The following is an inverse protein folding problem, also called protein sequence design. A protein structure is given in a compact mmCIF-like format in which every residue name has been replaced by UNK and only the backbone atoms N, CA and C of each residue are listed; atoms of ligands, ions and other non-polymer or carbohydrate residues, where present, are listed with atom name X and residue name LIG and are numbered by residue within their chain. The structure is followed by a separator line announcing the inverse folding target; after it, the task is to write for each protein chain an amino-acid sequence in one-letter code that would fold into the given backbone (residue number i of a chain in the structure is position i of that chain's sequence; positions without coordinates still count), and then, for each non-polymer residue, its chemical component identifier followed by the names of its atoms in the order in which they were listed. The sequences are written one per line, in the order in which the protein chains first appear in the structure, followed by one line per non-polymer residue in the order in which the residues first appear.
data_IF_990108449210
#
_entry.id   IF_990108449210
#
_cell.length_a   1.000
_cell.length_b   1.000
_cell.length_c   1.000
_cell.angle_alpha   90.00
_cell.angle_beta   90.00
_cell.angle_gamma   90.00
#
_symmetry.space_group_name_H-M   'P 1'
#
loop_
_entity.id
_entity.type
_entity.pdbx_description
1 polymer ?
#
# COMPACT_ATOMS: atom_id res chain seq x y z
N UNK A 1 18.02 -7.43 1.40
CA UNK A 1 16.45 -7.83 1.07
C UNK A 1 16.69 -8.16 -0.43
N UNK A 2 15.84 -9.00 -0.94
CA UNK A 2 15.56 -9.45 -2.57
C UNK A 2 13.88 -9.11 -2.97
N UNK A 3 13.66 -8.22 -2.16
CA UNK A 3 12.15 -7.32 -2.27
C UNK A 3 12.35 -6.16 -3.40
N UNK A 4 11.76 -6.49 -4.55
CA UNK A 4 11.51 -5.60 -5.42
C UNK A 4 10.52 -4.62 -5.51
N UNK A 5 9.51 -4.82 -4.66
CA UNK A 5 8.09 -4.08 -4.67
C UNK A 5 7.24 -4.82 -4.56
N UNK A 6 5.71 -4.34 -5.15
CA UNK A 6 5.03 -4.97 -5.30
C UNK A 6 3.99 -5.00 -6.12
N UNK A 7 4.52 -4.46 -7.33
CA UNK A 7 4.18 -4.66 -8.87
C UNK A 7 5.18 -5.67 -9.48
N UNK A 8 4.38 -6.92 -9.39
CA UNK A 8 5.24 -8.02 -10.59
C UNK A 8 5.02 -7.49 -11.98
N UNK A 9 4.34 -6.96 -12.76
CA UNK A 9 4.45 -6.77 -13.95
C UNK A 9 5.56 -6.01 -14.69
N UNK A 10 6.64 -5.56 -14.83
CA UNK A 10 7.47 -5.43 -14.78
C UNK A 10 8.78 -6.16 -15.34
N UNK A 11 8.90 -7.47 -14.12
CA UNK A 11 9.66 -8.73 -13.94
C UNK A 11 9.16 -9.97 -14.93
N UNK A 12 7.44 -10.11 -14.90
CA UNK A 12 6.87 -11.00 -15.40
C UNK A 12 7.56 -11.67 -17.07
N UNK A 13 7.91 -10.78 -18.16
CA UNK A 13 8.23 -10.90 -19.16
C UNK A 13 9.61 -11.55 -18.95
N UNK A 14 10.21 -11.16 -17.90
CA UNK A 14 11.75 -11.77 -17.84
C UNK A 14 12.27 -13.12 -17.04
N UNK A 15 10.75 -13.39 -16.20
CA UNK A 15 11.03 -14.17 -15.23
C UNK A 15 11.29 -15.98 -16.51
N UNK A 16 12.30 -16.88 -15.79
CA UNK A 16 12.01 -18.14 -16.74
C UNK A 16 11.82 -19.08 -15.14
N UNK A 17 11.14 -18.57 -13.92
CA UNK A 17 10.39 -19.57 -12.99
C UNK A 17 9.43 -18.20 -12.32
N UNK A 18 8.23 -18.95 -12.08
CA UNK A 18 7.69 -17.65 -11.35
C UNK A 18 6.84 -18.45 -10.05
N UNK A 19 7.30 -18.58 -8.78
CA UNK A 19 6.24 -19.18 -7.74
C UNK A 19 5.33 -18.00 -7.07
N UNK A 20 4.02 -19.17 -7.39
CA UNK A 20 2.93 -17.82 -6.70
C UNK A 20 2.59 -18.48 -5.53
N UNK A 21 2.62 -17.39 -4.41
CA UNK A 21 2.49 -18.46 -2.27
C UNK A 21 1.10 -17.52 -2.39
N UNK A 22 0.00 -18.35 -2.07
CA UNK A 22 -0.82 -18.24 -1.22
C UNK A 22 -1.57 -16.61 -1.90
N UNK A 23 -1.37 -16.57 -3.15
CA UNK A 23 -2.28 -15.52 -4.25
C UNK A 23 -2.98 -15.90 -4.68
N UNK A 24 -4.31 -15.35 -5.03
CA UNK A 24 -5.29 -15.63 -5.54
C UNK A 24 -5.42 -14.70 -7.07
N UNK A 25 -4.61 -13.60 -6.96
CA UNK A 25 -4.77 -12.69 -8.29
C UNK A 25 -3.25 -12.46 -8.35
N UNK A 26 -2.03 -13.03 -8.85
CA UNK A 26 -0.57 -12.61 -8.63
C UNK A 26 -0.39 -11.96 -9.61
N UNK A 27 -1.28 -11.57 -10.86
CA UNK A 27 -1.01 -10.28 -11.47
C UNK A 27 -2.42 -10.03 -12.45
N UNK A 28 -2.35 -9.15 -13.50
CA UNK A 28 -3.37 -8.67 -13.74
C UNK A 28 -3.57 -9.37 -15.41
N UNK A 29 -4.23 -10.47 -15.97
CA UNK A 29 -3.53 -10.81 -17.23
C UNK A 29 -3.65 -9.76 -18.19
N UNK A 30 -4.39 -9.42 -18.20
CA UNK A 30 -5.12 -7.84 -19.46
C UNK A 30 -3.43 -6.92 -19.60
N UNK A 31 -2.53 -7.25 -18.51
CA UNK A 31 -2.32 -5.79 -18.29
C UNK A 31 -0.71 -6.26 -18.46
N UNK A 32 -0.74 -7.70 -17.82
CA UNK A 32 0.90 -8.27 -17.49
C UNK A 32 1.21 -9.31 -18.39
N UNK A 33 1.82 -9.69 -19.55
CA UNK A 33 2.40 -10.77 -20.28
C UNK A 33 3.60 -11.10 -19.55
N UNK A 34 3.29 -12.45 -18.98
CA UNK A 34 4.32 -13.61 -18.85
C UNK A 34 5.15 -13.69 -19.99
N UNK A 35 6.74 -14.45 -19.64
CA UNK A 35 7.67 -15.32 -20.49
C UNK A 35 6.88 -15.68 -20.72
N UNK A 36 6.78 -16.55 -22.39
CA UNK A 36 5.86 -17.97 -22.93
C UNK A 36 6.64 -19.54 -22.18
N UNK A 37 7.67 -19.15 -21.76
CA UNK A 37 8.71 -20.40 -21.58
C UNK A 37 8.93 -20.10 -19.94
N UNK A 38 8.32 -19.44 -19.42
CA UNK A 38 8.51 -19.17 -17.78
C UNK A 38 7.52 -20.55 -17.43
N UNK A 39 8.14 -21.34 -15.84
CA UNK A 39 7.30 -22.40 -15.51
C UNK A 39 6.49 -21.26 -14.82
N UNK A 40 5.41 -21.94 -14.11
CA UNK A 40 4.65 -21.58 -13.09
C UNK A 40 4.26 -22.67 -11.66
N UNK A 41 4.94 -21.59 -10.97
CA UNK A 41 4.70 -23.05 -9.91
C UNK A 41 3.46 -22.17 -8.44
N UNK A 42 2.35 -23.05 -8.41
CA UNK A 42 1.20 -22.18 -7.71
C UNK A 42 1.31 -23.16 -6.11
N UNK A 43 1.41 -22.70 -4.91
CA UNK A 43 1.96 -23.41 -3.68
C UNK A 43 0.95 -22.17 -2.76
N UNK A 44 0.21 -23.29 -2.18
CA UNK A 44 -1.06 -22.92 -1.35
C UNK A 44 -1.59 -24.12 -0.44
N UNK A 45 -2.73 -23.78 0.15
CA UNK A 45 -3.88 -24.83 0.70
C UNK A 45 -4.56 -25.11 -0.07
N UNK A 46 -5.00 -24.18 -1.28
CA UNK A 46 -5.49 -24.47 -2.50
C UNK A 46 -5.34 -23.45 -3.56
N UNK A 47 -4.08 -24.06 -3.83
CA UNK A 47 -2.96 -23.22 -4.95
C UNK A 47 -3.78 -23.50 -6.64
N UNK A 48 -5.10 -24.09 -6.74
CA UNK A 48 -5.76 -23.67 -7.69
C UNK A 48 -6.78 -22.98 -7.68
N UNK A 49 -7.30 -22.51 -6.66
CA UNK A 49 -9.08 -21.76 -6.05
C UNK A 49 -9.69 -22.96 -6.58
N UNK A 50 -10.44 -23.75 -6.07
CA UNK A 50 -10.89 -24.98 -7.01
C UNK A 50 -12.57 -24.66 -6.69
N UNK A 51 -12.37 -23.48 -5.59
CA UNK A 51 -14.24 -22.75 -5.03
C UNK A 51 -14.00 -21.62 -6.05
N UNK A 52 -13.40 -21.03 -6.78
CA UNK A 52 -13.63 -20.11 -7.93
C UNK A 52 -14.24 -20.54 -9.48
N UNK A 53 -15.31 -19.98 -9.73
CA UNK A 53 -16.29 -20.39 -10.77
C UNK A 53 -15.08 -20.08 -12.23
N UNK A 54 -14.42 -18.96 -12.42
CA UNK A 54 -13.49 -18.78 -13.20
C UNK A 54 -11.89 -18.52 -12.50
N UNK A 55 -11.10 -18.94 -12.87
CA UNK A 55 -9.47 -18.56 -12.79
C UNK A 55 -8.46 -18.87 -13.92
N UNK A 56 -8.30 -18.09 -14.96
CA UNK A 56 -7.19 -18.20 -15.94
C UNK A 56 -5.72 -18.00 -15.73
N UNK A 57 -5.27 -18.42 -14.54
CA UNK A 57 -3.54 -18.17 -14.21
C UNK A 57 -2.90 -19.73 -14.77
N UNK A 58 -2.46 -19.57 -15.62
CA UNK A 58 -1.34 -20.42 -15.83
C UNK A 58 -1.05 -21.55 -14.71
N UNK A 59 -0.55 -22.95 -14.62
CA UNK A 59 -0.01 -23.43 -13.55
C UNK A 59 0.62 -24.93 -14.26
N UNK A 60 1.78 -24.65 -14.01
CA UNK A 60 3.01 -26.37 -14.58
C UNK A 60 2.75 -27.35 -13.36
N UNK A 61 3.22 -26.66 -12.42
CA UNK A 61 2.85 -27.34 -10.99
C UNK A 61 1.85 -26.42 -10.09
N UNK A 62 1.28 -27.42 -9.31
CA UNK A 62 0.29 -27.20 -7.74
C UNK A 62 0.93 -27.90 -6.82
N UNK A 63 1.58 -27.29 -5.93
CA UNK A 63 1.90 -27.72 -4.79
C UNK A 63 0.91 -27.56 -3.52
N UNK A 64 0.02 -28.12 -2.95
CA UNK A 64 -0.92 -28.27 -1.89
C UNK A 64 -0.36 -28.30 -0.59
N UNK A 65 -0.19 -27.37 0.14
CA UNK A 65 0.07 -27.71 1.31
C UNK A 65 -0.05 -26.07 2.04
N UNK A 66 0.56 -25.88 3.48
CA UNK A 66 0.90 -24.70 3.79
C UNK A 66 2.33 -24.02 4.09
N UNK A 67 1.78 -22.56 3.46
CA UNK A 67 2.95 -21.65 3.14
C UNK A 67 4.27 -22.28 4.32
N UNK A 68 3.47 -21.66 4.96
CA UNK A 68 4.35 -21.46 6.61
C UNK A 68 5.34 -23.16 7.02
N UNK A 69 5.38 -24.69 6.12
CA UNK A 69 5.71 -25.45 6.29
C UNK A 69 6.65 -26.04 4.74
N UNK A 70 5.87 -25.17 3.87
CA UNK A 70 6.56 -25.45 2.56
C UNK A 70 7.93 -24.78 2.48
N UNK A 71 7.57 -23.57 2.84
CA UNK A 71 8.78 -22.63 2.69
C UNK A 71 10.32 -22.92 2.84
N UNK A 72 9.97 -23.57 4.07
CA UNK A 72 11.58 -24.39 4.85
C UNK A 72 11.77 -25.26 4.07
N UNK A 73 11.30 -26.20 3.55
CA UNK A 73 11.35 -27.21 2.78
C UNK A 73 12.31 -27.06 1.53
N UNK A 74 11.26 -25.80 1.12
CA UNK A 74 11.90 -25.25 -0.67
C UNK A 74 13.42 -24.39 -0.20
N UNK A 75 13.56 -24.07 1.02
CA UNK A 75 14.94 -23.44 1.40
C UNK A 75 16.04 -24.85 1.38
N UNK A 76 15.52 -25.65 2.01
CA UNK A 76 16.86 -26.53 2.05
C UNK A 76 16.79 -27.63 0.82
N UNK A 77 15.73 -27.46 0.08
CA UNK A 77 16.17 -27.98 -1.13
C UNK A 77 17.06 -27.23 -2.25
N UNK A 78 16.67 -25.94 -1.91
CA UNK A 78 17.31 -24.69 -3.06
C UNK A 78 18.77 -25.48 -2.00
N UNK A 79 19.18 -24.81 -0.80
CA UNK A 79 20.89 -24.58 -0.35
C UNK A 79 21.39 -25.65 -1.03
N UNK A 80 20.91 -26.67 -1.41
CA UNK A 80 21.67 -27.93 -1.66
C UNK A 80 21.98 -27.91 -2.99
N UNK A 81 21.19 -27.49 -4.04
CA UNK A 81 21.19 -26.77 -5.53
C UNK A 81 21.99 -25.24 -5.52
N UNK A 82 22.14 -24.87 -5.02
CA UNK A 82 22.84 -23.35 -4.87
C UNK A 82 24.03 -23.62 -4.58
N UNK A 83 25.11 -24.80 -4.44
CA UNK A 83 25.98 -24.82 -3.95
C UNK A 83 26.74 -25.05 -5.65
N UNK A 84 26.07 -25.63 -6.61
CA UNK A 84 26.85 -25.71 -8.04
C UNK A 84 25.93 -24.77 -8.61
N UNK A 85 25.47 -23.66 -8.66
CA UNK A 85 24.74 -22.27 -8.92
C UNK A 85 25.35 -21.40 -8.75
N UNK A 86 26.61 -21.41 -8.26
CA UNK A 86 27.13 -19.67 -7.30
C UNK A 86 27.13 -18.89 -8.10
N UNK A 87 27.57 -18.64 -9.75
CA UNK A 87 27.91 -17.77 -10.43
C UNK A 87 26.48 -17.27 -11.18
N UNK A 88 25.23 -17.89 -11.10
CA UNK A 88 24.40 -17.71 -11.87
C UNK A 88 23.51 -16.45 -10.48
N UNK A 89 23.07 -17.46 -9.19
CA UNK A 89 22.83 -16.68 -8.23
C UNK A 89 23.49 -15.16 -8.08
N UNK A 90 24.97 -15.39 -8.34
CA UNK A 90 25.67 -13.84 -7.97
C UNK A 90 25.22 -13.07 -8.81
N UNK A 91 25.09 -13.59 -10.42
CA UNK A 91 24.84 -12.66 -11.71
C UNK A 91 23.44 -12.17 -11.31
N UNK A 92 22.50 -12.64 -11.01
CA UNK A 92 20.91 -12.69 -10.25
C UNK A 92 21.06 -11.36 -9.54
N UNK A 93 21.75 -11.64 -8.25
CA UNK A 93 22.17 -10.64 -7.04
C UNK A 93 22.60 -9.64 -7.80
N UNK A 94 23.47 -9.06 -8.90
CA UNK A 94 24.09 -7.83 -9.12
C UNK A 94 23.01 -7.46 -10.10
N UNK A 95 22.22 -7.86 -10.65
CA UNK A 95 21.50 -7.52 -11.41
C UNK A 95 20.03 -6.89 -10.52
N UNK A 96 19.47 -7.38 -9.35
CA UNK A 96 18.77 -7.11 -8.88
C UNK A 96 19.22 -6.11 -7.78
N UNK A 97 19.84 -6.12 -7.61
CA UNK A 97 21.06 -5.07 -6.72
C UNK A 97 21.29 -3.65 -7.77
N UNK A 98 21.39 -3.69 -8.66
CA UNK A 98 21.22 -2.73 -10.33
C UNK A 98 20.17 -1.98 -10.31
N UNK A 99 18.61 -2.66 -10.16
CA UNK A 99 17.78 -2.49 -10.44
C UNK A 99 17.07 -1.65 -9.39
N UNK A 100 17.45 -1.98 -8.14
CA UNK A 100 16.98 -1.78 -6.51
C UNK A 100 17.91 -0.09 -6.49
N UNK A 101 18.89 -0.15 -7.30
CA UNK A 101 19.86 1.14 -6.91
C UNK A 101 19.14 2.22 -8.08
N UNK A 102 18.78 1.96 -9.01
CA UNK A 102 17.71 2.87 -9.84
C UNK A 102 16.60 3.59 -9.28
N UNK A 103 15.63 2.15 -8.72
CA UNK A 103 14.58 2.67 -7.99
C UNK A 103 15.26 3.55 -6.90
N UNK A 104 15.90 3.31 -6.18
CA UNK A 104 16.15 4.18 -5.00
C UNK A 104 16.71 5.63 -5.63
N UNK A 105 17.37 5.82 -6.34
CA UNK A 105 17.83 6.75 -6.92
C UNK A 105 16.93 7.92 -7.37
N UNK A 106 15.59 7.22 -8.24
CA UNK A 106 14.77 7.89 -8.76
C UNK A 106 13.51 8.23 -7.62
N UNK A 107 13.27 7.22 -6.63
CA UNK A 107 12.85 7.94 -5.72
C UNK A 107 13.05 9.32 -4.51
N UNK A 108 14.58 8.82 -4.34
CA UNK A 108 15.46 9.95 -3.72
C UNK A 108 15.07 11.22 -4.66
N UNK A 109 15.11 11.30 -5.96
CA UNK A 109 14.98 12.46 -6.79
C UNK A 109 13.60 12.93 -6.36
N UNK A 110 12.36 11.79 -6.56
CA UNK A 110 11.06 12.54 -6.41
C UNK A 110 10.84 13.39 -4.95
N UNK A 111 11.60 12.64 -3.71
CA UNK A 111 11.49 13.38 -2.86
C UNK A 111 12.22 14.46 -2.12
N UNK A 112 13.20 14.49 -2.97
CA UNK A 112 14.37 15.58 -3.05
C UNK A 112 13.41 17.09 -3.70
N UNK A 113 12.81 16.66 -4.71
CA UNK A 113 11.95 17.81 -5.16
C UNK A 113 11.26 18.47 -4.54
N UNK A 114 9.73 17.28 -3.67
CA UNK A 114 9.36 18.33 -2.70
C UNK A 114 9.73 18.67 -1.64
N UNK A 115 11.17 18.36 -1.01
CA UNK A 115 11.44 18.55 -0.15
C UNK A 115 12.25 19.76 -0.48
N UNK A 116 13.02 20.48 -1.59
CA UNK A 116 12.55 21.64 -2.31
C UNK A 116 11.76 22.84 -2.48
N UNK A 117 10.49 22.11 -2.61
CA UNK A 117 9.06 23.01 -2.97
C UNK A 117 8.93 22.74 -4.55
N UNK A 118 9.48 22.26 -5.44
CA UNK A 118 10.09 22.35 -6.90
C UNK A 118 8.97 21.39 -7.48
N UNK A 119 8.17 20.00 -5.98
CA UNK A 119 7.07 19.21 -6.75
C UNK A 119 6.44 19.48 -5.64
N UNK A 120 5.06 19.07 -5.77
CA UNK A 120 3.55 18.96 -4.83
C UNK A 120 4.03 17.88 -4.15
N UNK A 121 3.53 18.24 -3.32
CA UNK A 121 2.84 16.83 -1.90
C UNK A 121 2.51 15.25 -2.40
N UNK A 122 3.10 14.45 -2.31
CA UNK A 122 2.12 13.62 -2.57
C UNK A 122 2.79 11.95 -1.76
N UNK A 123 1.78 11.05 -2.51
CA UNK A 123 1.78 9.46 -1.47
C UNK A 123 3.50 9.45 -1.31
N UNK A 124 4.67 9.56 -1.67
CA UNK A 124 5.87 9.14 -1.93
C UNK A 124 6.26 9.71 -0.68
N UNK A 125 6.19 10.97 -0.92
CA UNK A 125 6.61 12.13 0.51
C UNK A 125 6.02 11.49 2.21
N UNK A 126 4.62 11.26 1.68
CA UNK A 126 3.66 11.12 3.07
C UNK A 126 4.48 9.50 3.24
N UNK A 127 4.75 8.58 2.23
CA UNK A 127 5.64 7.53 2.94
C UNK A 127 7.48 7.42 3.84
N UNK A 128 7.42 8.90 3.04
CA UNK A 128 8.79 9.08 3.30
C UNK A 128 8.96 9.69 4.99
N UNK A 129 8.06 10.41 5.17
CA UNK A 129 7.80 11.15 6.15
C UNK A 129 7.63 10.22 7.49
N UNK A 130 6.74 9.39 7.08
CA UNK A 130 6.05 7.80 7.85
C UNK A 130 7.36 7.09 8.56
N UNK A 131 7.91 7.00 7.58
CA UNK A 131 9.14 6.46 7.29
C UNK A 131 10.07 6.62 8.54
N UNK A 132 10.49 8.19 8.72
CA UNK A 132 11.30 8.83 9.48
C UNK A 132 10.93 8.60 10.91
N UNK A 133 9.27 8.50 11.07
CA UNK A 133 8.91 8.64 12.62
C UNK A 133 8.14 7.08 12.95
N UNK A 134 8.28 6.31 12.52
CA UNK A 134 7.61 4.81 12.40
C UNK A 134 8.99 4.53 13.59
N UNK A 135 8.95 3.42 14.23
CA UNK A 135 9.44 2.29 14.97
C UNK A 135 9.44 0.75 14.17
N UNK A 136 10.12 0.38 14.26
CA UNK A 136 10.29 -1.51 13.72
C UNK A 136 8.85 -1.83 14.31
N UNK A 137 8.10 -2.08 15.29
CA UNK A 137 7.38 -2.75 16.06
C UNK A 137 6.15 -1.77 15.68
N UNK A 138 5.84 -0.48 15.71
CA UNK A 138 4.96 -0.11 14.96
C UNK A 138 4.28 -0.86 13.84
N UNK A 139 2.40 -0.75 14.29
CA UNK A 139 1.62 -1.41 13.00
C UNK A 139 0.81 -0.41 12.04
N UNK A 140 1.22 -0.66 10.93
CA UNK A 140 1.09 0.26 10.00
C UNK A 140 -0.41 -0.47 9.49
N UNK A 141 -1.72 0.28 9.51
CA UNK A 141 -2.96 -0.26 8.43
C UNK A 141 -3.37 0.69 7.46
N UNK A 142 -3.32 0.21 6.24
CA UNK A 142 -2.82 1.35 5.11
C UNK A 142 -4.58 0.88 3.74
N UNK A 143 -5.29 1.75 3.60
CA UNK A 143 -6.30 1.73 3.14
C UNK A 143 -5.96 2.74 1.63
N UNK A 144 -4.91 2.90 1.02
CA UNK A 144 -4.05 4.49 0.22
C UNK A 144 -3.28 3.80 -0.56
N UNK A 145 -3.13 4.24 -1.76
CA UNK A 145 -2.02 4.46 -2.67
C UNK A 145 -0.54 4.59 -1.98
N UNK A 146 -0.31 4.46 -0.98
CA UNK A 146 1.03 4.43 0.13
C UNK A 146 2.10 3.88 -0.72
N UNK A 147 2.78 4.58 -1.02
CA UNK A 147 4.01 4.07 -1.32
C UNK A 147 5.30 3.51 -0.52
N UNK A 148 4.58 2.11 -0.14
CA UNK A 148 5.15 0.79 0.42
C UNK A 148 6.36 0.79 0.45
N UNK A 149 7.84 1.05 -1.19
CA UNK A 149 8.45 0.94 -1.04
C UNK A 149 9.49 2.08 -0.25
N UNK A 150 8.67 3.16 -0.04
CA UNK A 150 9.35 3.95 1.05
C UNK A 150 9.33 3.78 2.46
N UNK A 151 8.66 2.67 3.06
CA UNK A 151 8.49 2.03 4.22
C UNK A 151 9.02 1.19 4.98
N UNK A 152 9.95 1.14 5.71
CA UNK A 152 11.06 -0.11 6.15
C UNK A 152 9.92 -0.95 7.21
N UNK A 153 9.13 -2.13 6.66
CA UNK A 153 8.22 -3.19 7.14
C UNK A 153 8.59 -4.63 7.41
N UNK A 154 9.41 -4.55 9.23
CA UNK A 154 10.39 -5.33 8.61
C UNK A 154 9.96 -6.91 10.20
N UNK A 155 9.19 -6.56 10.39
CA UNK A 155 8.48 -7.43 11.79
C UNK A 155 7.00 -7.93 11.27
N UNK A 156 7.06 -9.02 11.15
CA UNK A 156 5.43 -10.09 10.77
C UNK A 156 4.57 -9.53 11.48
N UNK A 157 3.71 -9.18 10.61
CA UNK A 157 2.42 -8.63 11.61
C UNK A 157 2.17 -6.94 11.37
N UNK A 158 3.45 -6.26 11.17
CA UNK A 158 3.42 -4.61 11.28
C UNK A 158 2.77 -3.79 10.61
N UNK A 159 2.36 -5.15 9.46
CA UNK A 159 1.86 -4.08 7.83
C UNK A 159 -0.07 -4.90 7.92
N UNK A 160 -0.95 -4.32 7.41
CA UNK A 160 -2.50 -4.57 7.12
C UNK A 160 -2.72 -4.00 5.80
N UNK A 161 -2.81 -4.55 4.42
CA UNK A 161 -3.09 -3.76 3.26
C UNK A 161 -4.40 -4.01 3.14
N UNK A 162 -4.72 -3.23 2.16
CA UNK A 162 -6.41 -3.67 1.38
C UNK A 162 -6.68 -4.63 1.27
N UNK A 163 -7.95 -5.34 1.97
CA UNK A 163 -8.92 -6.62 1.85
C UNK A 163 -8.94 -6.95 0.51
N UNK A 164 -8.86 -8.06 0.03
CA UNK A 164 -8.94 -9.08 -1.00
C UNK A 164 -10.45 -8.37 -1.55
N UNK A 165 -11.34 -8.34 -0.78
CA UNK A 165 -12.60 -8.26 -0.93
C UNK A 165 -12.87 -6.43 -1.43
N UNK A 166 -11.89 -6.12 -1.58
CA UNK A 166 -11.89 -4.49 -1.92
C UNK A 166 -12.80 -3.58 -1.49
N UNK A 167 -13.41 -3.98 -0.47
CA UNK A 167 -14.40 -3.09 0.50
C UNK A 167 -13.57 -1.87 1.08
N UNK A 168 -14.41 -0.70 0.91
CA UNK A 168 -14.18 0.66 0.63
C UNK A 168 -14.81 1.18 2.23
N UNK A 169 -13.46 1.72 2.91
CA UNK A 169 -13.86 2.12 4.57
C UNK A 169 -13.64 1.58 5.25
N UNK A 170 -12.62 0.40 5.16
CA UNK A 170 -12.06 -0.71 6.26
C UNK A 170 -11.39 -0.56 7.25
N UNK A 171 -10.01 0.55 6.51
CA UNK A 171 -8.83 1.20 7.35
C UNK A 171 -8.93 1.67 8.91
N UNK A 172 -10.26 2.38 8.91
CA UNK A 172 -10.81 2.68 10.57
C UNK A 172 -11.09 2.09 11.21
N UNK A 173 -12.14 0.84 10.95
CA UNK A 173 -12.19 -0.36 11.74
C UNK A 173 -10.99 -1.41 12.10
N UNK A 174 -10.20 -1.39 10.63
CA UNK A 174 -9.62 -2.13 10.80
C UNK A 174 -7.95 -1.99 11.54
N UNK A 175 -7.58 -0.56 12.28
CA UNK A 175 -6.79 -0.17 12.79
C UNK A 175 -7.34 0.07 14.07
N UNK A 176 -8.80 0.17 14.46
CA UNK A 176 -9.38 0.10 16.12
C UNK A 176 -8.87 -1.66 16.20
N UNK A 177 -9.19 -2.51 15.59
CA UNK A 177 -9.26 -3.82 15.72
C UNK A 177 -7.68 -4.50 16.14
N UNK A 178 -6.86 -3.71 15.12
CA UNK A 178 -5.29 -3.74 15.44
C UNK A 178 -5.37 -3.15 17.08
N UNK A 179 -5.59 -1.86 17.48
CA UNK A 179 -5.07 -1.70 18.11
C UNK A 179 -5.91 -2.08 19.30
N UNK A 180 -7.24 -2.70 19.77
CA UNK A 180 -7.95 -3.99 20.04
C UNK A 180 -6.59 -4.99 20.87
N UNK A 181 -6.37 -5.45 19.75
CA UNK A 181 -5.61 -6.93 19.94
C UNK A 181 -3.97 -6.65 19.81
N UNK A 182 -3.30 -5.32 19.76
CA UNK A 182 -2.01 -4.80 20.39
C UNK A 182 -2.07 -3.16 21.20
N UNK A 183 -3.00 -3.61 22.24
CA UNK A 183 -2.77 -2.37 22.31
C UNK A 183 -1.91 -1.67 23.57
N UNK A 184 -0.02 -2.51 23.33
CA UNK A 184 0.92 -1.60 23.57
C UNK A 184 1.34 -1.07 22.43
N UNK A 185 1.10 -1.43 21.52
CA UNK A 185 1.64 -0.82 20.24
C UNK A 185 0.83 0.20 19.59
N UNK A 186 1.72 1.18 18.66
CA UNK A 186 1.21 2.47 18.54
C UNK A 186 0.80 1.85 16.56
N UNK A 187 0.06 2.29 16.63
CA UNK A 187 -1.11 2.09 15.11
C UNK A 187 -1.18 3.73 14.11
N UNK A 188 -0.57 3.11 13.33
CA UNK A 188 -0.85 4.21 12.10
C UNK A 188 -2.12 3.59 11.33
N UNK A 189 -2.76 4.45 10.73
CA UNK A 189 -3.93 4.00 10.05
C UNK A 189 -3.61 5.24 9.14
N UNK A 190 -3.26 4.76 7.70
CA UNK A 190 -3.23 5.91 5.89
C UNK A 190 -4.46 5.51 5.47
N UNK A 191 -5.56 6.69 5.34
CA UNK A 191 -6.11 6.46 4.79
C UNK A 191 -6.55 7.03 3.24
N UNK A 192 -7.23 7.14 1.78
CA UNK A 192 -7.41 8.03 0.89
C UNK A 192 -8.69 8.88 1.83
N UNK A 193 -8.56 10.18 1.16
CA UNK A 193 -9.58 11.24 1.86
C UNK A 193 -11.75 10.34 1.46
N UNK A 194 -11.51 9.77 -0.16
CA UNK A 194 -12.50 8.94 -0.11
C UNK A 194 -13.11 7.64 0.84
N UNK A 195 -12.08 7.06 1.24
CA UNK A 195 -11.98 5.50 2.41
C UNK A 195 -12.03 6.53 3.70
N UNK A 196 -11.71 7.47 3.90
CA UNK A 196 -11.99 8.25 5.34
C UNK A 196 -13.66 8.86 5.38
N UNK A 197 -14.06 9.39 4.33
CA UNK A 197 -15.44 9.38 4.40
C UNK A 197 -16.48 8.55 4.44
N UNK A 198 -16.30 7.22 3.17
CA UNK A 198 -16.84 5.66 3.00
C UNK A 198 -16.91 5.43 4.71
N UNK A 199 -16.05 5.39 5.32
CA UNK A 199 -15.89 4.45 5.84
C UNK A 199 -16.80 5.06 7.48
N UNK A 200 -17.07 6.15 7.16
CA UNK A 200 -18.31 6.53 8.38
C UNK A 200 -17.20 7.21 9.59
N UNK A 201 -16.51 8.35 9.57
CA UNK A 201 -15.59 8.06 10.77
C UNK A 201 -15.90 8.75 12.13
N UNK A 202 -16.95 9.51 12.22
CA UNK A 202 -17.91 9.82 13.17
C UNK A 202 -17.77 8.56 14.51
N UNK A 203 -18.62 7.52 13.77
CA UNK A 203 -18.60 6.46 14.58
C UNK A 203 -17.27 5.24 14.99
N UNK A 204 -16.64 5.56 14.28
CA UNK A 204 -14.97 5.28 14.17
C UNK A 204 -14.27 5.84 15.48
N UNK A 205 -14.37 7.01 15.29
CA UNK A 205 -13.58 7.97 16.47
C UNK A 205 -14.12 7.91 17.47
N UNK A 206 -15.86 7.62 17.48
CA UNK A 206 -16.56 7.49 18.64
C UNK A 206 -15.94 6.46 19.52
N UNK A 207 -15.83 5.10 18.86
CA UNK A 207 -15.25 4.24 19.25
C UNK A 207 -13.75 3.94 19.86
N UNK A 208 -12.69 4.57 19.42
CA UNK A 208 -11.62 5.19 19.55
C UNK A 208 -11.82 5.66 21.27
N UNK A 209 -12.00 6.86 21.59
CA UNK A 209 -12.70 7.11 22.29
C UNK A 209 -13.12 6.77 23.45
N UNK A 210 -14.22 5.64 23.46
CA UNK A 210 -14.90 4.96 24.38
C UNK A 210 -14.66 3.62 24.86
N UNK A 211 -13.60 3.40 23.88
CA UNK A 211 -12.56 1.88 24.41
C UNK A 211 -11.10 1.85 24.85
N UNK A 212 -10.86 3.37 24.57
CA UNK A 212 -9.29 3.92 24.90
C UNK A 212 -8.33 3.18 23.77
N UNK A 213 -8.84 3.23 22.43
CA UNK A 213 -7.97 3.25 20.98
C UNK A 213 -7.26 3.64 20.87
N UNK A 214 -6.64 4.56 20.76
CA UNK A 214 -5.95 5.92 20.54
C UNK A 214 -4.82 5.33 19.19
N UNK A 215 -5.32 5.66 18.04
CA UNK A 215 -4.62 5.48 16.41
C UNK A 215 -4.05 6.95 15.92
N UNK A 216 -3.00 6.89 15.21
CA UNK A 216 -2.94 7.93 14.39
C UNK A 216 -3.33 7.92 13.06
N UNK A 217 -4.17 8.25 12.85
CA UNK A 217 -4.97 8.73 11.01
C UNK A 217 -4.15 9.49 10.41
N UNK A 218 -3.92 9.09 9.33
CA UNK A 218 -3.06 10.01 8.10
C UNK A 218 -4.15 9.90 7.07
N UNK A 219 -4.98 11.36 6.88
CA UNK A 219 -5.51 11.05 5.58
C UNK A 219 -4.87 11.34 4.53
N UNK A 220 -5.39 10.88 3.49
CA UNK A 220 -4.00 11.33 1.74
C UNK A 220 -5.47 12.16 0.96
N UNK A 221 -5.47 13.78 1.36
CA UNK A 221 -6.47 14.38 1.14
C UNK A 221 -6.16 14.78 -0.74
N UNK A 222 -6.41 14.22 -1.64
CA UNK A 222 -6.65 14.64 -2.70
C UNK A 222 -7.76 15.12 -3.55
N UNK A 223 -8.63 15.41 -2.71
CA UNK A 223 -10.04 15.79 -3.04
C UNK A 223 -10.98 14.97 -4.06
N UNK A 224 -10.87 13.23 -3.77
CA UNK A 224 -11.35 12.76 -5.23
C UNK A 224 -10.88 11.40 -4.89
N UNK A 225 -12.16 10.57 -5.12
CA UNK A 225 -12.24 9.07 -5.50
C UNK A 225 -11.42 8.75 -6.44
N UNK A 226 -9.89 8.89 -6.09
CA UNK A 226 -9.07 8.89 -7.14
C UNK A 226 -8.70 7.37 -7.47
N UNK A 227 -9.04 6.13 -7.04
CA UNK A 227 -8.63 4.80 -7.41
C UNK A 227 -10.21 4.38 -8.29
N UNK A 228 -11.36 5.20 -8.35
CA UNK A 228 -12.30 5.41 -8.76
C UNK A 228 -12.13 5.81 -10.15
N UNK A 229 -12.01 7.10 -10.14
CA UNK A 229 -11.63 7.59 -11.37
C UNK A 229 -10.39 7.28 -12.02
N UNK A 230 -9.32 6.83 -11.62
CA UNK A 230 -8.41 5.87 -12.48
C UNK A 230 -8.77 4.40 -12.88
N UNK A 231 -9.80 3.44 -12.51
CA UNK A 231 -10.49 2.39 -12.79
C UNK A 231 -11.38 2.89 -14.07
N UNK A 232 -12.13 3.76 -13.82
CA UNK A 232 -13.12 4.26 -15.01
C UNK A 232 -12.26 4.64 -16.11
N UNK A 233 -11.26 5.82 -16.08
CA UNK A 233 -10.42 6.09 -17.21
C UNK A 233 -9.22 5.15 -17.69
N UNK A 234 -9.14 4.33 -17.27
CA UNK A 234 -8.43 3.03 -17.60
C UNK A 234 -9.13 2.01 -18.49
N UNK A 235 -10.62 1.77 -18.03
CA UNK A 235 -11.60 0.74 -18.63
C UNK A 235 -11.83 1.81 -20.09
N UNK A 236 -12.34 3.04 -19.91
CA UNK A 236 -13.03 3.75 -20.96
C UNK A 236 -12.13 4.62 -21.39
N UNK A 237 -11.13 4.79 -21.68
CA UNK A 237 -10.07 6.06 -22.08
C UNK A 237 -10.70 6.49 -23.12
N UNK A 238 -11.63 6.21 -23.92
CA UNK A 238 -11.77 7.34 -24.91
C UNK A 238 -13.64 7.30 -24.39
N UNK A 239 -14.45 7.18 -23.30
CA UNK A 239 -15.40 6.62 -22.42
C UNK A 239 -15.77 8.55 -22.41
N UNK A 240 -17.54 8.92 -22.09
CA UNK A 240 -17.79 9.88 -21.80
C UNK A 240 -16.88 10.83 -20.19
N UNK A 241 -16.98 9.75 -19.96
CA UNK A 241 -15.98 10.57 -18.38
C UNK A 241 -14.54 10.98 -18.95
N UNK A 242 -13.86 10.38 -19.78
CA UNK A 242 -12.49 10.57 -20.02
C UNK A 242 -12.70 11.78 -21.09
N UNK A 243 -13.47 12.05 -21.89
CA UNK A 243 -13.90 13.34 -23.46
C UNK A 243 -14.47 14.04 -22.66
N UNK A 244 -15.32 13.94 -21.48
CA UNK A 244 -15.77 15.52 -20.80
C UNK A 244 -14.48 16.32 -19.62
N UNK A 245 -13.66 15.35 -19.80
CA UNK A 245 -12.39 16.09 -18.34
C UNK A 245 -12.96 16.27 -16.88
N UNK A 246 -14.32 15.95 -16.88
CA UNK A 246 -15.04 16.05 -15.71
C UNK A 246 -15.59 14.23 -15.26
N UNK A 247 -15.14 13.61 -15.38
CA UNK A 247 -15.30 12.10 -14.21
C UNK A 247 -16.27 12.16 -13.52
N UNK A 248 -17.53 12.94 -13.59
CA UNK A 248 -18.69 12.90 -12.57
C UNK A 248 -19.05 12.08 -11.37
N UNK A 249 -19.32 12.97 -10.16
CA UNK A 249 -19.30 12.20 -9.06
C UNK A 249 -17.62 11.52 -8.44
N UNK A 250 -16.69 11.57 -9.16
CA UNK A 250 -15.26 11.72 -8.37
C UNK A 250 -14.82 12.53 -7.59
N UNK A 251 -14.74 13.68 -7.57
CA UNK A 251 -14.85 15.00 -7.19
C UNK A 251 -15.51 15.10 -5.42
N UNK A 252 -14.07 15.23 -4.32
CA UNK A 252 -14.77 15.17 -3.13
C UNK A 252 -14.12 17.11 -2.95
N UNK A 253 -14.58 18.28 -3.86
CA UNK A 253 -14.23 19.49 -3.71
C UNK A 253 -15.60 20.45 -3.66
N UNK A 254 -15.94 21.11 -2.54
CA UNK A 254 -14.69 21.44 -1.59
C UNK A 254 -14.47 20.48 -0.59
N UNK A 255 -13.65 20.02 -0.31
CA UNK A 255 -13.47 18.73 0.49
C UNK A 255 -13.76 19.54 2.61
N UNK A 256 -14.80 18.38 3.00
CA UNK A 256 -14.52 18.47 4.63
C UNK A 256 -12.89 19.01 5.32
N UNK A 257 -13.47 19.25 6.26
CA UNK A 257 -12.18 20.26 7.17
C UNK A 257 -12.17 18.45 7.57
N UNK A 258 -11.47 17.60 7.38
CA UNK A 258 -11.50 16.02 7.88
C UNK A 258 -10.71 15.90 9.09
N UNK A 259 -9.55 16.80 9.60
CA UNK A 259 -9.06 17.16 10.80
C UNK A 259 -9.45 17.29 11.98
N UNK A 260 -10.93 18.14 11.68
CA UNK A 260 -12.33 18.49 13.17
C UNK A 260 -13.21 17.68 13.06
N UNK A 261 -13.05 16.44 12.17
CA UNK A 261 -13.62 15.39 12.85
C UNK A 261 -13.60 14.69 13.86
N UNK A 262 -12.37 14.13 13.62
CA UNK A 262 -11.93 13.56 15.57
C UNK A 262 -11.89 14.64 16.83
N UNK A 263 -11.92 16.13 16.54
CA UNK A 263 -12.06 16.76 18.03
C UNK A 263 -13.66 16.30 18.56
N UNK A 264 -14.51 16.16 17.60
CA UNK A 264 -16.02 16.18 18.28
C UNK A 264 -16.40 14.76 19.02
N UNK A 265 -14.66 13.78 19.52
CA UNK A 265 -14.02 12.78 20.17
C UNK A 265 -13.38 12.91 21.37
N UNK A 266 -12.93 14.13 21.46
CA UNK A 266 -12.01 14.91 21.73
C UNK A 266 -10.55 14.02 21.26
N UNK A 267 -9.97 14.15 20.29
CA UNK A 267 -8.92 13.75 19.56
C UNK A 267 -8.31 14.78 18.77
N UNK A 268 -6.84 14.49 18.63
CA UNK A 268 -6.04 15.90 18.12
C UNK A 268 -6.61 15.92 16.58
N UNK A 269 -6.75 16.74 16.35
CA UNK A 269 -6.78 17.16 14.10
C UNK A 269 -5.85 18.49 13.66
N UNK A 270 -5.02 17.98 13.41
CA UNK A 270 -4.17 18.52 12.17
C UNK A 270 -4.47 18.89 10.78
N UNK A 271 -4.46 19.93 9.88
CA UNK A 271 -4.01 19.75 8.48
C UNK A 271 -3.00 20.40 7.80
N UNK A 272 -2.51 19.85 7.36
CA UNK A 272 -1.27 19.69 6.69
C UNK A 272 -1.18 20.19 5.09
N UNK A 273 -0.51 21.51 4.81
CA UNK A 273 -0.34 22.19 3.35
C UNK A 273 0.60 21.98 3.01
N UNK A 274 1.71 22.33 3.31
CA UNK A 274 2.82 22.07 3.38
C UNK A 274 4.02 21.16 3.44
N UNK A 275 4.54 20.34 2.35
CA UNK A 275 5.45 19.45 2.28
C UNK A 275 6.60 19.42 3.71
N UNK A 276 7.01 20.69 4.19
CA UNK A 276 7.86 21.19 5.07
C UNK A 276 7.27 20.59 6.58
N UNK A 277 5.36 21.14 7.16
CA UNK A 277 5.29 21.14 7.80
C UNK A 277 4.79 19.53 8.47
N UNK A 278 4.90 18.48 7.71
CA UNK A 278 4.34 16.89 7.60
C UNK A 278 5.09 16.10 8.76
N UNK A 279 6.34 16.37 8.85
CA UNK A 279 7.25 16.28 9.73
C UNK A 279 6.92 16.35 10.90
N UNK A 280 6.60 17.52 11.23
CA UNK A 280 6.31 18.37 12.89
C UNK A 280 4.94 17.50 13.23
N UNK A 281 4.48 17.80 12.08
CA UNK A 281 2.79 17.32 12.25
C UNK A 281 2.84 15.74 12.62
N UNK A 282 3.41 14.89 12.01
CA UNK A 282 3.48 13.47 12.75
C UNK A 282 4.02 13.44 13.67
N UNK A 283 4.99 14.30 14.20
CA UNK A 283 5.27 14.31 15.32
C UNK A 283 4.39 14.25 16.26
N UNK A 284 3.50 15.22 16.19
CA UNK A 284 2.49 15.58 17.21
C UNK A 284 1.44 15.17 17.37
N UNK A 285 1.08 14.40 16.52
CA UNK A 285 0.37 13.15 16.61
C UNK A 285 0.77 11.92 16.69
N UNK A 286 1.87 12.02 16.70
CA UNK A 286 2.94 10.76 17.86
C UNK A 286 2.26 11.11 18.96
N UNK A 287 2.92 12.46 19.64
CA UNK A 287 2.79 12.69 21.06
C UNK A 287 1.28 12.67 21.48
N UNK A 288 0.29 13.04 20.80
CA UNK A 288 -1.48 12.84 21.06
C UNK A 288 -1.71 11.38 21.68
N UNK A 289 -1.11 10.81 20.65
CA UNK A 289 -1.48 9.37 20.76
C UNK A 289 -0.40 8.66 21.80
N UNK A 290 0.73 8.64 21.66
CA UNK A 290 1.84 8.03 23.06
C UNK A 290 1.54 8.70 24.22
N UNK A 291 1.37 10.25 24.48
CA UNK A 291 1.69 10.47 25.94
C UNK A 291 -0.05 11.19 26.22
N UNK A 292 -0.14 11.96 25.48
CA UNK A 292 -1.94 12.53 25.71
C UNK A 292 -3.24 11.36 25.81
N UNK A 293 -2.78 10.02 25.16
CA UNK A 293 -3.39 8.77 25.27
C UNK A 293 -4.72 9.19 24.49
N UNK A 294 -4.89 10.09 23.47
CA UNK A 294 -5.44 10.77 22.42
C UNK A 294 -5.43 10.20 21.47
N UNK A 295 -7.03 9.58 20.39
CA UNK A 295 -6.54 9.44 18.94
C UNK A 295 -5.81 10.96 18.26
N UNK A 296 -5.21 10.66 17.09
CA UNK A 296 -5.22 11.68 16.04
C UNK A 296 -5.64 11.56 14.74
N UNK A 297 -5.46 12.89 14.19
CA UNK A 297 -5.88 12.69 12.68
C UNK A 297 -4.74 13.67 12.21
N UNK A 298 -4.56 13.38 11.00
CA UNK A 298 -3.36 14.24 10.21
C UNK A 298 -4.05 14.44 8.90
N UNK A 299 -4.77 15.39 8.03
CA UNK A 299 -5.29 15.79 7.35
C UNK A 299 -4.00 16.05 6.28
N UNK A 300 -3.61 15.70 4.86
CA UNK A 300 -2.50 15.60 4.31
C UNK A 300 -3.06 15.99 2.91
N UNK A 301 -3.15 17.14 2.29
CA UNK A 301 -3.01 17.77 1.16
C UNK A 301 -2.19 16.77 0.16
N UNK A 302 -2.71 16.12 -0.42
CA UNK A 302 -1.84 15.24 -1.61
C UNK A 302 -1.96 15.98 -2.99
N UNK A 303 -1.53 15.55 -4.19
CA UNK A 303 -2.03 15.74 -5.50
C UNK A 303 -2.18 14.34 -6.00
N UNK A 304 -3.18 14.54 -7.20
CA UNK A 304 -3.57 13.62 -8.01
C UNK A 304 -3.06 14.09 -9.18
N UNK A 305 -2.92 12.77 -10.11
CA UNK A 305 -1.87 13.07 -11.68
C UNK A 305 -2.61 12.33 -12.32
N UNK A 306 -3.13 12.91 -13.07
CA UNK A 306 -4.56 11.82 -14.16
C UNK A 306 -3.74 11.54 -15.38
N UNK A 307 -2.54 12.30 -15.43
CA UNK A 307 -1.24 11.81 -16.31
C UNK A 307 -0.77 10.42 -15.89
N UNK A 308 -0.20 10.40 -14.93
CA UNK A 308 0.31 9.13 -14.48
C UNK A 308 -0.78 7.72 -14.05
N UNK A 309 -2.36 8.32 -13.76
CA UNK A 309 -3.06 7.63 -13.57
C UNK A 309 -3.38 7.02 -15.40
N UNK A 310 -3.56 7.63 -16.06
CA UNK A 310 -3.86 7.06 -17.72
C UNK A 310 -2.64 6.44 -18.34
N UNK A 311 -1.26 6.70 -17.58
CA UNK A 311 0.10 6.07 -18.40
C UNK A 311 0.30 4.14 -17.79
N UNK A 312 -0.38 4.19 -16.59
CA UNK A 312 -0.59 3.25 -15.82
C UNK A 312 -1.95 2.11 -16.16
N UNK A 313 -2.95 2.87 -16.79
CA UNK A 313 -4.40 1.87 -17.57
C UNK A 313 -3.66 2.02 -19.15
N UNK A 314 -2.48 2.22 -19.69
CA UNK A 314 -2.38 1.76 -20.97
C UNK A 314 -0.98 0.96 -20.93
N UNK A 315 -0.27 0.77 -19.74
CA UNK A 315 0.48 -0.76 -19.54
C UNK A 315 0.29 -2.00 -19.28
#
# INVERSE_FOLDING_TARGET
SMHMGYEPGTYLPEADAILVIDCDVPWIPSLHKLNPDAKVIQLGADPLFENYPVRGFPCDLGIRGSAGSAIPMLEEAMAIRAKSAGARIDARRAKIAGIKGDQAAANQGRIDKIASGTAAMDNAWVAHCLNQVKQDDDVLVSESQLALGNIALREPGSFFGTSPSGGLGWGLGAAHGVKLGQRAKRVFCVVGDGAYMFGNPTPAHFVSAAYDLPVLTVIMNNKMWGSVRKATLGLYPEGAASSSNKAPLTYLDPAPEYHKIVEASDGYGEEVTDPADLPAALERGIKAVDVDERQAVINVHTTYDDAAAKADAVR
#
